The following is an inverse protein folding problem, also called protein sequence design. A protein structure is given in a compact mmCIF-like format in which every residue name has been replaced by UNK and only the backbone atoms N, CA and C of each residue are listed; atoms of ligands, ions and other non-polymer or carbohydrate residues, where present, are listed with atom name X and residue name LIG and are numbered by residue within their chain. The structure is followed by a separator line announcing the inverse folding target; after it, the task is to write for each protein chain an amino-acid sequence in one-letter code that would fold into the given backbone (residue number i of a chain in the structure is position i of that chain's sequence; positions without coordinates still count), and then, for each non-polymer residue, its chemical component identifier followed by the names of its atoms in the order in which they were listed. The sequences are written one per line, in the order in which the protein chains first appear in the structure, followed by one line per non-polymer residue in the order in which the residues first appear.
data_IF_673205440516
#
_entry.id   IF_673205440516
#
_cell.length_a   1.000
_cell.length_b   1.000
_cell.length_c   1.000
_cell.angle_alpha   90.00
_cell.angle_beta   90.00
_cell.angle_gamma   90.00
#
_symmetry.space_group_name_H-M   'P 1'
#
loop_
_entity.id
_entity.type
_entity.pdbx_description
1 polymer ?
#
# COMPACT_ATOMS: atom_id res chain seq x y z
N UNK A 1 -82.88 -19.90 -76.00
CA UNK A 1 -81.71 -19.07 -75.67
C UNK A 1 -80.54 -20.27 -74.98
N UNK A 2 -79.47 -20.31 -75.71
CA UNK A 2 -78.58 -21.34 -74.73
C UNK A 2 -77.78 -20.20 -73.91
N UNK A 3 -77.45 -20.88 -72.82
CA UNK A 3 -76.43 -19.82 -72.27
C UNK A 3 -74.97 -19.79 -72.43
N UNK A 4 -74.67 -18.81 -72.25
CA UNK A 4 -72.94 -18.67 -72.76
C UNK A 4 -72.02 -19.78 -71.95
N UNK A 5 -71.26 -19.94 -73.12
CA UNK A 5 -70.01 -20.99 -72.56
C UNK A 5 -68.89 -20.02 -71.46
N UNK A 6 -68.50 -20.61 -70.09
CA UNK A 6 -67.86 -20.30 -69.51
C UNK A 6 -66.70 -20.03 -70.13
N UNK A 7 -65.88 -18.92 -70.36
CA UNK A 7 -64.51 -18.15 -70.26
C UNK A 7 -63.51 -18.93 -69.59
N UNK A 8 -62.48 -19.66 -69.80
CA UNK A 8 -60.98 -20.27 -69.03
C UNK A 8 -60.04 -18.66 -68.88
N UNK A 9 -60.13 -18.76 -67.74
CA UNK A 9 -59.01 -17.85 -67.06
C UNK A 9 -57.65 -18.32 -67.47
N UNK A 10 -56.61 -17.83 -68.33
CA UNK A 10 -55.61 -18.14 -68.08
C UNK A 10 -54.33 -17.17 -67.23
N UNK A 11 -53.94 -17.76 -66.49
CA UNK A 11 -53.20 -17.30 -65.07
C UNK A 11 -51.45 -17.66 -65.45
N UNK A 12 -50.72 -16.58 -65.42
CA UNK A 12 -48.84 -16.64 -65.30
C UNK A 12 -49.16 -17.87 -64.00
N UNK A 13 -47.54 -18.17 -63.82
CA UNK A 13 -46.83 -18.93 -63.21
C UNK A 13 -46.94 -18.85 -61.73
N UNK A 14 -46.65 -17.31 -61.62
CA UNK A 14 -46.77 -16.35 -60.19
C UNK A 14 -48.62 -16.02 -60.02
N UNK A 15 -49.07 -16.54 -60.34
CA UNK A 15 -50.82 -16.28 -60.53
C UNK A 15 -51.04 -14.88 -60.97
N UNK A 16 -50.65 -14.10 -61.93
CA UNK A 16 -50.89 -12.73 -62.24
C UNK A 16 -51.86 -13.51 -63.71
N UNK A 17 -53.09 -12.56 -63.60
CA UNK A 17 -53.87 -12.89 -64.49
C UNK A 17 -53.41 -12.92 -65.86
N UNK A 18 -53.02 -13.64 -66.98
CA UNK A 18 -52.23 -12.86 -68.22
C UNK A 18 -54.25 -12.77 -69.02
N UNK A 19 -54.99 -13.19 -69.18
CA UNK A 19 -56.13 -13.06 -70.13
C UNK A 19 -57.48 -14.02 -69.75
N UNK A 20 -58.44 -13.68 -70.27
CA UNK A 20 -59.33 -14.44 -71.20
C UNK A 20 -59.15 -15.74 -71.94
N UNK A 21 -58.98 -16.81 -72.07
CA UNK A 21 -59.37 -17.51 -73.49
C UNK A 21 -60.97 -16.84 -73.98
N UNK A 22 -61.08 -16.06 -74.58
CA UNK A 22 -61.54 -15.35 -76.15
C UNK A 22 -61.38 -16.41 -77.20
N UNK A 23 -61.56 -17.81 -77.75
CA UNK A 23 -62.05 -17.90 -78.81
C UNK A 23 -61.74 -19.58 -79.09
N UNK A 24 -62.93 -20.26 -79.39
CA UNK A 24 -62.29 -21.58 -79.51
C UNK A 24 -61.12 -21.98 -80.76
N UNK A 25 -60.65 -22.64 -80.00
CA UNK A 25 -58.94 -23.24 -80.88
C UNK A 25 -59.15 -24.25 -81.58
N UNK A 26 -60.02 -24.09 -82.88
CA UNK A 26 -59.88 -25.94 -83.64
C UNK A 26 -58.59 -26.01 -84.28
N UNK A 27 -58.25 -27.17 -83.70
CA UNK A 27 -57.29 -27.97 -83.86
C UNK A 27 -57.38 -28.28 -85.32
N UNK A 28 -56.56 -27.64 -86.47
CA UNK A 28 -56.19 -28.00 -87.77
C UNK A 28 -55.20 -29.14 -87.82
N UNK A 29 -55.65 -29.81 -88.69
CA UNK A 29 -54.57 -31.04 -88.99
C UNK A 29 -53.19 -30.48 -89.68
N UNK A 30 -52.11 -30.61 -89.01
CA UNK A 30 -50.66 -30.66 -89.14
C UNK A 30 -49.82 -30.72 -90.23
N UNK A 31 -50.78 -29.20 -91.18
CA UNK A 31 -49.79 -28.61 -92.40
C UNK A 31 -49.86 -27.22 -92.53
N UNK A 32 -51.12 -26.43 -91.95
CA UNK A 32 -51.06 -25.37 -92.47
C UNK A 32 -50.00 -24.31 -91.04
N UNK A 33 -49.15 -23.39 -92.12
CA UNK A 33 -47.87 -22.96 -91.01
C UNK A 33 -49.07 -21.59 -90.86
N UNK A 34 -49.43 -21.27 -89.44
CA UNK A 34 -50.09 -20.64 -88.34
C UNK A 34 -49.68 -19.24 -87.98
N UNK A 35 -49.86 -18.19 -89.08
CA UNK A 35 -48.99 -17.23 -88.85
C UNK A 35 -49.50 -16.36 -87.31
N UNK A 36 -48.70 -16.02 -86.60
CA UNK A 36 -48.98 -15.18 -85.11
C UNK A 36 -48.39 -14.19 -85.21
N UNK A 37 -49.53 -13.64 -85.92
CA UNK A 37 -49.46 -11.94 -85.55
C UNK A 37 -49.35 -11.07 -84.41
N UNK A 38 -47.75 -10.82 -83.60
CA UNK A 38 -47.30 -10.43 -82.50
C UNK A 38 -47.27 -8.88 -82.56
N UNK A 39 -47.99 -8.39 -81.75
CA UNK A 39 -48.24 -6.68 -81.79
C UNK A 39 -46.47 -6.48 -81.48
N UNK A 40 -45.57 -5.37 -82.41
CA UNK A 40 -44.20 -5.38 -82.29
C UNK A 40 -44.37 -3.73 -81.44
N UNK A 41 -45.35 -3.48 -81.22
CA UNK A 41 -45.08 -2.49 -79.98
C UNK A 41 -44.77 -2.96 -78.36
N UNK A 42 -46.01 -3.78 -78.20
CA UNK A 42 -46.60 -4.94 -76.87
C UNK A 42 -44.59 -5.40 -76.57
N UNK A 43 -43.87 -5.88 -77.72
CA UNK A 43 -42.62 -6.72 -77.46
C UNK A 43 -41.83 -5.76 -77.53
N UNK A 44 -41.30 -4.88 -77.82
CA UNK A 44 -40.39 -3.36 -77.41
C UNK A 44 -40.65 -3.33 -75.78
N UNK A 45 -41.90 -2.65 -75.72
CA UNK A 45 -42.39 -2.31 -74.36
C UNK A 45 -41.61 -4.11 -73.07
N UNK A 46 -42.00 -5.08 -73.60
CA UNK A 46 -41.68 -6.01 -72.37
C UNK A 46 -40.13 -6.47 -72.63
N UNK A 47 -39.19 -6.23 -73.88
CA UNK A 47 -38.14 -6.34 -73.58
C UNK A 47 -37.54 -5.14 -73.18
N UNK A 48 -37.88 -3.85 -73.17
CA UNK A 48 -37.11 -3.06 -72.06
C UNK A 48 -37.28 -2.66 -70.94
N UNK A 49 -38.75 -3.06 -70.13
CA UNK A 49 -39.51 -3.85 -68.93
C UNK A 49 -37.82 -5.13 -68.82
N UNK A 50 -37.72 -5.78 -69.50
CA UNK A 50 -36.87 -7.10 -68.85
C UNK A 50 -35.34 -6.47 -69.02
N UNK A 51 -34.87 -5.55 -69.83
CA UNK A 51 -33.38 -5.00 -69.80
C UNK A 51 -33.89 -4.23 -68.51
N UNK A 52 -34.54 -3.23 -67.97
CA UNK A 52 -34.34 -2.56 -66.86
C UNK A 52 -34.79 -3.72 -65.61
N UNK A 53 -35.60 -4.56 -65.28
CA UNK A 53 -35.62 -5.21 -64.41
C UNK A 53 -34.11 -6.29 -64.05
N UNK A 54 -33.66 -6.81 -65.65
CA UNK A 54 -32.36 -7.04 -65.00
C UNK A 54 -31.12 -6.32 -64.42
N UNK A 55 -31.27 -5.12 -64.99
CA UNK A 55 -30.17 -3.39 -64.30
C UNK A 55 -30.57 -3.37 -62.67
N UNK A 56 -31.71 -3.43 -62.45
CA UNK A 56 -32.09 -3.03 -61.15
C UNK A 56 -31.85 -4.33 -60.57
N UNK A 57 -32.24 -5.22 -60.68
CA UNK A 57 -31.57 -6.81 -60.16
C UNK A 57 -29.99 -6.49 -59.92
N UNK A 58 -29.24 -6.77 -61.27
CA UNK A 58 -27.99 -6.66 -60.70
C UNK A 58 -27.35 -5.08 -59.86
N UNK A 59 -28.43 -4.37 -60.41
CA UNK A 59 -27.69 -3.12 -58.99
C UNK A 59 -28.15 -3.59 -57.72
N UNK A 60 -29.35 -3.83 -57.55
CA UNK A 60 -28.82 -4.68 -56.25
C UNK A 60 -28.36 -5.70 -55.93
N UNK A 61 -27.91 -6.47 -56.34
CA UNK A 61 -27.28 -7.77 -56.03
C UNK A 61 -25.48 -6.52 -56.15
N UNK A 62 -25.30 -5.84 -56.68
CA UNK A 62 -24.19 -5.14 -56.20
C UNK A 62 -24.36 -4.37 -54.87
N UNK A 63 -25.14 -3.53 -54.62
CA UNK A 63 -25.38 -3.22 -53.33
C UNK A 63 -25.53 -4.18 -52.17
N UNK A 64 -25.86 -5.29 -51.94
CA UNK A 64 -26.06 -6.53 -51.20
C UNK A 64 -24.65 -6.72 -50.99
N UNK A 65 -24.16 -6.97 -52.11
CA UNK A 65 -22.49 -7.48 -51.97
C UNK A 65 -21.58 -6.45 -51.75
N UNK A 66 -21.82 -5.53 -51.71
CA UNK A 66 -21.18 -3.96 -50.76
C UNK A 66 -21.74 -4.08 -49.18
N UNK A 67 -23.13 -4.49 -49.37
CA UNK A 67 -23.56 -4.25 -47.54
C UNK A 67 -22.59 -5.71 -46.64
N UNK A 68 -22.50 -6.89 -47.54
CA UNK A 68 -22.30 -8.14 -46.87
C UNK A 68 -20.38 -7.75 -47.21
N UNK A 69 -19.80 -6.89 -47.86
CA UNK A 69 -18.45 -6.28 -47.43
C UNK A 69 -18.04 -5.48 -45.88
N UNK A 70 -18.71 -4.71 -46.21
CA UNK A 70 -18.81 -3.89 -44.74
C UNK A 70 -19.30 -4.84 -43.48
N UNK A 71 -20.66 -5.59 -43.56
CA UNK A 71 -20.68 -6.71 -42.59
C UNK A 71 -19.37 -7.45 -42.44
N UNK A 72 -18.75 -8.03 -43.14
CA UNK A 72 -17.23 -8.29 -42.81
C UNK A 72 -16.07 -8.00 -42.30
N UNK A 73 -15.92 -6.92 -43.03
CA UNK A 73 -14.84 -5.95 -42.20
C UNK A 73 -15.86 -5.22 -40.50
N UNK A 74 -16.97 -4.91 -40.63
CA UNK A 74 -17.26 -4.62 -39.28
C UNK A 74 -17.08 -5.97 -38.41
N UNK A 75 -17.54 -6.97 -38.53
CA UNK A 75 -17.12 -8.56 -37.98
C UNK A 75 -15.52 -8.58 -38.14
N UNK A 76 -14.51 -8.05 -38.94
CA UNK A 76 -13.30 -8.29 -38.23
C UNK A 76 -12.67 -6.94 -37.00
N UNK A 77 -13.52 -5.75 -37.32
CA UNK A 77 -12.71 -4.63 -36.63
C UNK A 77 -14.26 -5.31 -34.66
N UNK A 78 -14.74 -5.92 -35.20
CA UNK A 78 -15.76 -6.17 -33.48
C UNK A 78 -14.44 -7.41 -32.82
N UNK A 79 -13.88 -8.76 -33.94
CA UNK A 79 -13.07 -9.44 -33.58
C UNK A 79 -11.81 -9.23 -32.93
N UNK A 80 -11.24 -7.99 -33.16
CA UNK A 80 -10.01 -7.43 -33.03
C UNK A 80 -10.26 -6.44 -31.65
N UNK A 81 -11.44 -5.54 -31.72
CA UNK A 81 -11.74 -4.87 -30.43
C UNK A 81 -11.82 -5.87 -29.43
N UNK A 82 -12.46 -6.66 -29.55
CA UNK A 82 -12.63 -8.22 -28.41
C UNK A 82 -10.98 -8.30 -27.95
N UNK A 83 -10.53 -8.61 -28.60
CA UNK A 83 -9.03 -9.07 -28.50
C UNK A 83 -8.16 -7.78 -27.59
N UNK A 84 -8.44 -6.62 -28.13
CA UNK A 84 -7.90 -5.59 -27.06
C UNK A 84 -8.43 -5.33 -25.94
N UNK A 85 -9.91 -5.30 -25.79
CA UNK A 85 -10.64 -5.66 -24.64
C UNK A 85 -9.54 -6.41 -23.49
N UNK A 86 -10.01 -7.97 -24.21
CA UNK A 86 -9.29 -9.01 -23.12
C UNK A 86 -7.96 -8.88 -22.83
N UNK A 87 -7.04 -7.91 -23.53
CA UNK A 87 -5.54 -8.07 -23.83
C UNK A 87 -5.42 -7.18 -22.57
N UNK A 88 -6.42 -6.16 -22.12
CA UNK A 88 -6.56 -4.56 -21.29
C UNK A 88 -6.94 -5.11 -19.98
N UNK A 89 -7.94 -5.87 -20.17
CA UNK A 89 -8.46 -6.94 -18.79
C UNK A 89 -7.29 -7.74 -18.19
N UNK A 90 -6.86 -8.50 -18.35
CA UNK A 90 -5.28 -9.17 -18.12
C UNK A 90 -4.27 -8.36 -17.97
N UNK A 91 -3.90 -7.53 -18.36
CA UNK A 91 -2.85 -6.38 -17.63
C UNK A 91 -3.54 -5.90 -16.54
N UNK A 92 -4.47 -5.40 -16.47
CA UNK A 92 -5.43 -4.70 -15.14
C UNK A 92 -5.47 -5.87 -13.78
N UNK A 93 -5.57 -6.38 -14.35
CA UNK A 93 -5.62 -7.64 -13.00
C UNK A 93 -4.55 -8.02 -12.95
N UNK A 94 -3.24 -8.50 -13.54
CA UNK A 94 -2.07 -8.15 -13.20
C UNK A 94 -1.68 -6.98 -11.94
N UNK A 95 -1.68 -6.05 -12.74
CA UNK A 95 -1.79 -4.70 -11.83
C UNK A 95 -2.26 -4.63 -10.32
N UNK A 96 -3.81 -5.08 -10.39
CA UNK A 96 -4.24 -5.46 -9.20
C UNK A 96 -3.39 -6.43 -8.24
N UNK A 97 -3.48 -7.56 -8.80
CA UNK A 97 -2.71 -8.55 -7.95
C UNK A 97 -0.80 -8.30 -7.81
N UNK A 98 -0.25 -6.83 -8.68
CA UNK A 98 0.99 -6.80 -7.85
C UNK A 98 0.74 -5.78 -6.55
N UNK A 99 -0.51 -4.35 -6.71
CA UNK A 99 -1.14 -3.63 -6.20
C UNK A 99 -1.15 -4.73 -4.86
N UNK A 100 -2.36 -5.61 -4.25
CA UNK A 100 -2.28 -6.42 -3.60
C UNK A 100 -0.96 -6.93 -2.93
N UNK A 101 -0.36 -7.55 -3.78
CA UNK A 101 1.37 -7.73 -3.04
C UNK A 101 2.01 -6.92 -2.30
N UNK A 102 1.78 -5.59 -2.93
CA UNK A 102 2.72 -4.07 -2.12
C UNK A 102 2.29 -4.04 -0.66
N UNK A 103 0.39 -3.87 -0.68
CA UNK A 103 -0.11 -3.49 -0.16
C UNK A 103 0.24 -4.30 1.20
N UNK A 104 0.39 -5.56 0.98
CA UNK A 104 0.55 -6.86 2.07
C UNK A 104 1.52 -6.72 2.65
N UNK A 105 2.90 -5.95 1.52
CA UNK A 105 4.21 -6.22 2.15
C UNK A 105 4.55 -4.55 3.06
N UNK A 106 3.72 -3.66 2.54
CA UNK A 106 3.72 -2.54 3.59
C UNK A 106 3.09 -2.84 4.81
N UNK A 107 2.21 -3.72 4.94
CA UNK A 107 1.20 -3.89 6.24
C UNK A 107 2.44 -4.72 6.99
N UNK A 108 3.07 -6.15 6.32
CA UNK A 108 4.08 -6.38 7.23
C UNK A 108 5.02 -5.92 7.90
N UNK A 109 5.51 -4.88 7.01
CA UNK A 109 6.53 -3.79 6.89
C UNK A 109 6.45 -2.76 8.58
N UNK A 110 4.93 -2.43 8.50
CA UNK A 110 4.72 -1.53 9.74
C UNK A 110 4.23 -2.53 10.49
N UNK A 111 3.35 -3.55 10.72
CA UNK A 111 3.86 -4.85 11.80
C UNK A 111 5.21 -4.75 12.67
N UNK A 112 6.44 -5.22 11.53
CA UNK A 112 7.19 -5.19 12.16
C UNK A 112 8.01 -3.97 12.76
N UNK A 113 7.92 -2.87 12.01
CA UNK A 113 8.57 -1.65 12.50
C UNK A 113 7.73 -1.07 14.11
N UNK A 114 6.58 -1.40 14.13
CA UNK A 114 6.08 -1.46 15.64
C UNK A 114 6.17 -2.56 16.65
N UNK A 115 6.53 -3.79 16.00
CA UNK A 115 7.24 -4.67 16.87
C UNK A 115 9.39 -4.16 17.20
N UNK A 116 9.41 -3.87 16.45
CA UNK A 116 11.06 -2.88 17.00
C UNK A 116 10.32 -1.83 17.23
N UNK A 117 9.65 -0.40 17.14
CA UNK A 117 9.85 0.45 18.24
C UNK A 117 9.32 0.29 19.64
N UNK A 118 8.15 -0.66 20.18
CA UNK A 118 8.02 -1.39 21.65
C UNK A 118 9.39 -1.66 21.88
N UNK A 119 10.19 -2.45 21.13
CA UNK A 119 11.10 -3.38 21.62
C UNK A 119 12.20 -1.97 22.03
N UNK A 120 12.49 -0.95 21.11
CA UNK A 120 13.60 -0.52 21.63
C UNK A 120 12.73 0.61 23.00
N UNK A 121 11.56 1.01 23.18
CA UNK A 121 11.22 1.58 24.12
C UNK A 121 11.46 1.44 25.25
N UNK A 122 10.80 0.05 25.37
CA UNK A 122 10.45 -0.92 26.70
C UNK A 122 12.26 -0.97 26.98
N UNK A 123 13.40 -1.83 26.19
CA UNK A 123 14.73 -1.68 26.84
C UNK A 123 14.87 -0.16 26.80
N UNK A 124 14.68 1.45 26.64
CA UNK A 124 15.68 2.23 26.94
C UNK A 124 14.79 3.11 28.20
N UNK A 125 14.06 2.62 28.88
CA UNK A 125 13.27 2.85 30.12
C UNK A 125 14.17 2.91 31.45
N UNK A 126 14.33 4.16 31.67
CA UNK A 126 14.90 4.22 33.05
C UNK A 126 14.39 3.77 34.22
N UNK A 127 15.15 2.61 35.08
CA UNK A 127 14.24 1.78 35.71
C UNK A 127 14.11 2.77 37.55
N UNK A 128 14.43 4.07 37.28
CA UNK A 128 14.22 5.11 38.61
C UNK A 128 13.16 5.97 37.65
N UNK A 129 13.05 6.60 36.84
CA UNK A 129 11.75 7.04 36.49
C UNK A 129 10.59 6.55 35.56
N UNK A 130 11.06 5.38 35.42
CA UNK A 130 10.29 4.54 34.17
C UNK A 130 9.74 5.35 32.88
N UNK A 131 10.45 6.35 32.64
CA UNK A 131 10.59 6.64 31.03
C UNK A 131 11.92 6.50 30.17
N UNK A 132 11.38 6.67 29.05
CA UNK A 132 12.73 6.82 28.00
C UNK A 132 13.54 7.35 28.54
N UNK A 133 14.81 6.94 28.86
CA UNK A 133 16.47 7.30 29.29
C UNK A 133 16.58 8.72 28.48
N UNK A 134 16.93 9.94 29.33
CA UNK A 134 17.10 11.10 28.80
C UNK A 134 18.57 11.18 29.16
N UNK A 135 19.45 11.27 28.11
CA UNK A 135 21.12 11.21 28.17
C UNK A 135 21.35 9.73 29.30
N UNK A 136 21.60 8.79 28.29
CA UNK A 136 21.63 7.28 29.00
C UNK A 136 23.17 6.88 29.93
N UNK A 137 22.99 7.16 30.30
CA UNK A 137 24.29 6.70 31.54
C UNK A 137 24.89 5.13 31.70
N UNK A 138 25.28 4.34 31.67
CA UNK A 138 25.64 3.05 32.19
C UNK A 138 26.53 3.01 33.15
N UNK A 139 25.93 2.20 34.34
CA UNK A 139 27.23 1.65 35.09
C UNK A 139 27.71 0.44 35.05
N UNK A 140 29.04 0.69 34.93
CA UNK A 140 29.88 -0.10 34.32
C UNK A 140 30.29 -1.28 34.89
N UNK A 141 29.84 -1.48 36.21
CA UNK A 141 29.71 -2.60 36.98
C UNK A 141 28.64 -3.61 36.78
N UNK A 142 27.64 -3.24 36.41
CA UNK A 142 26.55 -3.61 36.31
C UNK A 142 25.55 -3.95 34.80
N UNK A 143 26.19 -2.85 33.86
CA UNK A 143 25.77 -2.87 32.99
C UNK A 143 24.31 -2.00 32.85
N UNK A 144 23.58 -1.42 34.28
CA UNK A 144 22.32 -1.28 34.22
C UNK A 144 22.58 0.60 33.36
N UNK A 145 21.71 0.99 32.78
CA UNK A 145 21.39 2.32 32.11
C UNK A 145 20.21 2.77 33.14
N UNK A 146 20.92 4.19 33.34
CA UNK A 146 19.70 5.15 33.62
C UNK A 146 20.08 6.44 32.89
N UNK A 147 19.17 7.37 33.23
CA UNK A 147 18.62 8.54 33.38
C UNK A 147 20.16 9.75 33.67
N UNK A 148 20.61 10.53 32.91
CA UNK A 148 21.90 11.07 33.30
C UNK A 148 21.61 11.51 35.22
N UNK A 149 20.12 12.47 35.28
CA UNK A 149 19.63 13.12 36.35
C UNK A 149 19.13 12.27 37.31
N UNK A 150 18.54 10.97 37.13
CA UNK A 150 18.04 10.05 38.01
C UNK A 150 19.10 9.46 38.73
N UNK A 151 20.91 9.26 37.80
CA UNK A 151 21.81 8.76 38.40
C UNK A 151 22.40 9.57 39.48
N UNK A 152 22.60 10.36 39.10
CA UNK A 152 23.39 11.55 39.74
C UNK A 152 22.53 11.96 40.81
N UNK A 153 21.23 12.28 41.03
CA UNK A 153 20.25 12.32 42.34
C UNK A 153 20.24 10.91 43.44
N UNK A 154 20.38 10.00 42.79
CA UNK A 154 20.73 8.47 43.69
C UNK A 154 22.22 8.79 44.02
N UNK A 155 23.07 9.37 43.57
CA UNK A 155 24.43 9.10 44.02
C UNK A 155 24.97 10.34 45.19
N UNK A 156 24.30 11.50 44.98
CA UNK A 156 24.31 12.57 45.67
C UNK A 156 23.55 12.33 47.15
N UNK A 157 22.57 11.32 46.74
CA UNK A 157 22.14 11.05 48.09
C UNK A 157 22.61 10.36 49.00
N UNK A 158 23.12 9.03 48.75
CA UNK A 158 24.35 8.40 49.01
C UNK A 158 25.89 9.08 49.82
N UNK A 159 26.03 10.72 48.85
CA UNK A 159 27.27 11.21 49.58
C UNK A 159 26.67 12.61 50.55
N UNK A 160 26.08 12.62 50.51
CA UNK A 160 25.11 13.69 51.30
C UNK A 160 24.73 12.56 52.89
N UNK A 161 24.44 11.50 52.89
CA UNK A 161 24.61 10.58 53.60
C UNK A 161 25.69 10.43 54.33
N UNK A 162 26.76 10.07 53.44
CA UNK A 162 28.19 10.41 54.69
C UNK A 162 28.53 11.40 54.89
N UNK A 163 28.70 11.99 53.94
CA UNK A 163 28.72 13.65 54.84
C UNK A 163 28.20 13.98 55.84
N UNK A 164 26.97 13.39 55.86
CA UNK A 164 26.74 13.83 57.34
C UNK A 164 26.84 12.92 58.17
N UNK A 165 27.23 11.77 58.42
CA UNK A 165 27.55 10.58 59.23
C UNK A 165 29.50 11.21 60.13
N UNK A 166 29.90 12.25 59.77
CA UNK A 166 31.01 12.47 60.22
C UNK A 166 31.80 13.82 59.08
N UNK A 167 32.45 14.71 60.01
CA UNK A 167 32.51 15.98 60.04
C UNK A 167 33.93 16.10 58.87
N UNK A 168 34.35 15.22 58.06
CA UNK A 168 35.15 15.29 57.00
C UNK A 168 34.81 15.54 55.91
N UNK A 169 35.68 16.62 55.68
CA UNK A 169 35.45 17.25 54.24
C UNK A 169 36.02 16.13 53.04
N UNK A 170 35.70 15.24 52.40
CA UNK A 170 35.99 14.08 51.73
C UNK A 170 35.63 14.72 50.06
N UNK A 171 36.52 15.55 49.76
CA UNK A 171 36.47 15.78 48.14
C UNK A 171 35.77 14.36 47.56
N UNK A 172 34.79 14.25 46.63
CA UNK A 172 34.10 13.01 45.56
C UNK A 172 34.96 12.80 45.02
N UNK A 173 35.89 13.24 44.36
CA UNK A 173 36.06 12.50 43.28
C UNK A 173 37.86 12.12 43.53
N UNK A 174 38.31 11.91 44.60
CA UNK A 174 39.55 10.95 44.91
C UNK A 174 39.28 9.49 44.30
N UNK A 175 39.68 9.33 43.34
CA UNK A 175 39.26 7.71 43.04
C UNK A 175 40.12 6.65 43.52
N UNK A 176 39.86 5.76 44.06
CA UNK A 176 40.80 4.44 44.58
C UNK A 176 42.30 4.56 43.89
N UNK A 177 43.42 4.74 44.70
CA UNK A 177 44.63 4.72 43.74
C UNK A 177 45.13 3.26 42.90
N UNK A 178 45.20 3.67 41.97
CA UNK A 178 44.79 2.33 40.71
C UNK A 178 46.72 2.11 41.40
N UNK A 179 47.13 0.44 41.82
CA UNK A 179 48.21 -0.22 41.75
C UNK A 179 49.09 0.16 40.84
N UNK A 180 48.64 0.79 39.12
CA UNK A 180 49.62 1.25 38.17
C UNK A 180 49.89 2.42 38.88
N UNK A 181 49.52 3.41 39.45
CA UNK A 181 50.21 5.24 39.72
C UNK A 181 50.84 4.54 41.45
N UNK A 182 50.72 3.48 41.79
CA UNK A 182 51.71 2.87 42.92
C UNK A 182 53.32 2.60 42.38
N UNK A 183 53.45 2.26 41.15
CA UNK A 183 55.03 1.97 40.22
C UNK A 183 55.87 2.43 40.27
N UNK A 184 56.96 2.11 40.86
CA UNK A 184 57.94 3.29 41.63
C UNK A 184 57.96 3.96 42.88
N UNK A 185 57.05 3.99 43.62
CA UNK A 185 56.96 4.55 44.63
C UNK A 185 57.96 3.48 45.88
N UNK A 186 58.26 4.37 46.79
CA UNK A 186 58.54 3.54 48.18
C UNK A 186 57.79 2.54 48.80
N UNK A 187 58.56 1.13 49.64
CA UNK A 187 57.83 0.53 49.76
C UNK A 187 56.90 1.50 51.14
N UNK A 188 57.87 1.99 51.96
CA UNK A 188 56.67 3.21 53.12
C UNK A 188 56.12 4.18 52.31
N UNK A 189 56.00 4.22 50.81
CA UNK A 189 55.31 5.24 50.50
C UNK A 189 53.80 4.25 50.30
N UNK A 190 54.00 3.47 49.91
CA UNK A 190 53.02 2.66 49.56
C UNK A 190 52.22 1.99 50.79
N UNK A 191 52.85 1.47 51.62
CA UNK A 191 52.17 1.47 52.87
C UNK A 191 51.80 2.63 53.94
N UNK A 192 52.02 4.23 53.92
CA UNK A 192 51.29 5.21 54.02
C UNK A 192 50.03 5.31 53.41
N UNK A 193 50.50 4.95 52.02
CA UNK A 193 48.76 5.21 51.03
C UNK A 193 48.13 4.12 51.54
N UNK A 194 48.06 2.75 51.94
CA UNK A 194 47.35 1.96 52.02
C UNK A 194 47.00 2.43 53.37
N UNK A 195 47.52 2.53 54.63
CA UNK A 195 46.82 3.29 55.73
C UNK A 195 45.73 4.85 55.78
N UNK A 196 45.96 5.43 54.89
CA UNK A 196 45.19 6.64 54.60
C UNK A 196 44.13 5.98 53.56
N UNK A 197 44.26 4.87 52.97
CA UNK A 197 43.01 4.10 51.78
C UNK A 197 42.53 3.82 52.82
N UNK A 198 42.70 2.91 53.66
CA UNK A 198 42.29 2.27 55.15
C UNK A 198 40.97 3.30 55.93
N UNK A 199 41.80 4.28 56.36
CA UNK A 199 41.06 5.18 57.03
C UNK A 199 40.10 6.23 56.11
N UNK A 200 40.46 6.04 54.96
CA UNK A 200 39.08 7.20 53.87
C UNK A 200 38.34 6.05 53.66
N UNK A 201 38.53 4.94 53.51
CA UNK A 201 37.46 3.80 53.71
C UNK A 201 36.16 3.74 54.32
N UNK A 202 36.50 3.97 55.66
CA UNK A 202 35.36 4.35 56.59
C UNK A 202 34.53 5.05 56.37
N UNK A 203 34.92 6.48 55.29
CA UNK A 203 34.29 7.51 55.10
C UNK A 203 33.77 7.85 53.90
N UNK A 204 34.27 6.68 52.73
CA UNK A 204 33.82 6.50 51.63
C UNK A 204 32.62 6.39 51.16
N UNK A 205 31.65 6.74 50.67
CA UNK A 205 30.12 6.54 50.18
C UNK A 205 30.18 5.44 49.93
N UNK A 206 29.03 4.41 50.46
CA UNK A 206 28.60 2.92 49.55
C UNK A 206 27.49 3.55 48.15
N UNK A 207 28.14 3.98 46.91
CA UNK A 207 27.85 4.15 46.07
C UNK A 207 27.15 2.82 45.17
N UNK A 208 25.75 2.43 45.03
CA UNK A 208 25.13 1.40 44.86
C UNK A 208 24.09 1.80 43.58
N UNK A 209 24.11 0.78 42.28
CA UNK A 209 23.05 1.03 41.67
C UNK A 209 21.68 0.99 42.25
N UNK A 210 20.92 1.97 41.52
CA UNK A 210 19.44 2.00 41.65
C UNK A 210 18.55 0.86 41.66
N UNK A 211 18.91 0.11 40.66
CA UNK A 211 18.28 -1.58 40.14
C UNK A 211 18.70 -2.38 40.61
N UNK A 212 20.07 -2.82 40.61
CA UNK A 212 20.57 -4.36 41.20
C UNK A 212 21.91 -4.01 42.17
N UNK A 213 21.85 -3.41 43.01
CA UNK A 213 22.24 -2.62 44.26
C UNK A 213 23.92 -2.94 44.18
N UNK A 214 24.04 -3.17 43.26
CA UNK A 214 25.61 -3.50 42.52
C UNK A 214 26.60 -2.12 43.22
N UNK A 215 27.71 -2.06 44.23
CA UNK A 215 28.74 -1.58 44.38
C UNK A 215 29.29 -0.78 42.92
N UNK A 216 29.68 0.75 43.41
CA UNK A 216 29.68 1.85 41.69
C UNK A 216 31.23 1.98 42.02
N UNK A 217 32.19 1.73 41.82
CA UNK A 217 33.64 2.27 42.11
C UNK A 217 33.95 3.13 41.01
N UNK A 218 33.32 2.95 40.03
CA UNK A 218 33.80 3.82 38.42
C UNK A 218 32.98 4.71 38.30
N UNK A 219 33.47 5.98 37.62
CA UNK A 219 32.17 6.63 36.87
C UNK A 219 31.23 6.40 36.34
N UNK A 220 29.84 6.46 36.06
CA UNK A 220 29.19 5.68 35.23
C UNK A 220 29.49 6.97 33.87
N UNK A 221 29.69 6.05 32.82
CA UNK A 221 30.14 6.53 31.17
C UNK A 221 28.87 6.89 30.57
N UNK A 222 28.51 7.83 29.62
CA UNK A 222 26.93 7.61 28.89
C UNK A 222 27.52 6.45 27.79
N UNK A 223 26.32 6.31 27.26
CA UNK A 223 25.95 5.00 26.78
C UNK A 223 25.20 5.78 25.55
N UNK A 224 26.10 6.24 24.44
CA UNK A 224 25.86 7.02 23.38
C UNK A 224 25.13 6.04 22.07
N UNK A 225 25.48 4.67 21.90
CA UNK A 225 24.73 3.15 21.35
C UNK A 225 23.40 3.69 21.71
N UNK A 226 22.60 3.71 23.09
CA UNK A 226 21.22 4.10 23.51
C UNK A 226 20.88 5.00 23.52
N UNK A 227 21.61 6.20 23.56
CA UNK A 227 21.31 7.53 23.41
C UNK A 227 21.07 7.75 21.48
N UNK A 228 21.47 7.17 20.58
CA UNK A 228 21.40 7.20 19.37
C UNK A 228 20.20 6.06 18.50
N UNK A 229 19.69 5.18 19.49
CA UNK A 229 19.04 4.85 19.40
C UNK A 229 17.60 5.01 19.92
N UNK A 230 17.65 6.07 20.86
CA UNK A 230 16.24 6.42 21.41
C UNK A 230 16.33 7.84 20.38
N UNK A 231 17.02 8.26 20.36
CA UNK A 231 16.60 9.54 19.03
C UNK A 231 16.55 9.73 17.63
N UNK A 232 16.62 8.38 17.13
CA UNK A 232 16.13 7.83 15.88
C UNK A 232 14.78 6.99 16.06
N UNK A 233 14.30 6.55 16.91
CA UNK A 233 13.04 5.87 17.82
C UNK A 233 12.48 7.07 18.12
N UNK A 234 12.54 8.54 18.64
CA UNK A 234 12.09 9.37 18.90
C UNK A 234 10.52 9.94 17.67
N UNK A 235 11.60 9.91 16.28
CA UNK A 235 9.94 10.33 15.80
C UNK A 235 9.10 9.72 15.40
N UNK A 236 8.79 7.96 16.16
CA UNK A 236 7.89 7.29 16.14
C UNK A 236 7.14 7.50 16.82
N UNK A 237 8.00 7.86 18.25
CA UNK A 237 7.12 7.53 19.62
C UNK A 237 6.29 9.27 20.06
N UNK A 238 6.96 10.48 19.33
CA UNK A 238 6.41 11.51 19.30
C UNK A 238 5.09 12.10 19.18
N UNK A 239 3.99 11.22 18.37
CA UNK A 239 2.85 11.32 17.73
C UNK A 239 1.36 10.83 18.67
N UNK A 240 1.75 9.74 20.00
CA UNK A 240 0.92 9.10 20.96
C UNK A 240 1.07 10.15 21.89
N UNK A 241 2.65 10.11 22.48
CA UNK A 241 2.93 10.73 23.60
C UNK A 241 2.72 12.20 24.18
N UNK A 242 3.10 13.47 23.05
CA UNK A 242 2.61 14.44 22.99
C UNK A 242 0.90 15.13 23.52
N UNK A 243 0.37 14.49 22.70
CA UNK A 243 -0.73 14.18 23.16
C UNK A 243 -1.50 14.22 23.99
N UNK A 244 -1.01 12.93 25.30
CA UNK A 244 -1.12 12.11 26.16
C UNK A 244 -0.69 13.20 27.69
N UNK A 245 0.44 13.49 27.21
CA UNK A 245 1.26 14.44 27.50
C UNK A 245 0.76 15.89 27.62
N UNK A 246 -0.18 16.77 26.75
CA UNK A 246 -1.00 18.02 26.93
C UNK A 246 -2.31 17.51 27.56
N UNK A 247 -2.74 16.11 27.36
CA UNK A 247 -3.72 15.47 28.20
C UNK A 247 -3.30 16.17 29.37
N UNK A 248 -2.37 15.22 30.00
CA UNK A 248 -2.31 15.42 31.34
C UNK A 248 -1.47 16.40 31.92
N UNK A 249 -0.81 17.03 31.72
CA UNK A 249 -0.90 18.61 31.60
C UNK A 249 -1.61 19.80 32.03
N UNK A 250 -2.75 19.27 31.02
CA UNK A 250 -3.86 19.96 31.15
C UNK A 250 -4.38 19.66 32.35
N UNK A 251 -4.56 18.35 32.99
CA UNK A 251 -5.80 18.06 33.99
C UNK A 251 -4.62 18.27 35.09
N UNK A 252 -3.44 18.23 34.91
CA UNK A 252 -2.24 18.33 36.62
C UNK A 252 -2.52 19.87 36.40
N UNK A 253 -3.14 20.98 35.70
CA UNK A 253 -3.46 22.40 35.42
C UNK A 253 -4.47 22.45 36.41
N UNK A 254 -5.66 21.68 35.95
CA UNK A 254 -6.66 21.57 36.15
C UNK A 254 -6.67 21.28 37.92
N UNK A 255 -5.96 19.77 38.38
CA UNK A 255 -6.00 19.59 39.56
C UNK A 255 -5.16 20.43 40.86
N UNK A 256 -4.29 21.19 40.17
CA UNK A 256 -3.46 21.77 41.36
C UNK A 256 -3.81 23.26 41.36
N UNK A 257 -4.96 23.75 40.08
CA UNK A 257 -4.85 25.69 40.84
C UNK A 257 -3.70 25.97 40.45
N UNK A 258 -2.80 25.98 39.58
CA UNK A 258 -1.94 26.79 39.32
C UNK A 258 -2.18 27.69 38.08
N UNK A 259 -2.93 29.14 39.11
CA UNK A 259 -3.33 30.50 38.49
C UNK A 259 -1.66 30.90 37.85
N UNK A 260 -1.80 31.01 36.60
CA UNK A 260 -0.28 32.09 35.68
C UNK A 260 0.13 32.96 36.19
N UNK A 261 -0.42 33.67 37.37
CA UNK A 261 0.24 35.11 38.10
C UNK A 261 1.07 34.84 38.74
N UNK A 262 2.57 34.79 38.13
CA UNK A 262 3.91 34.58 38.58
C UNK A 262 4.77 34.76 37.22
#
# INVERSE_FOLDING_TARGET
MTPPTPRQAVYASDGELIGHMADEYTIRPANQAATIRVNATRFTALRTRARNATRNRDAIVAERDALQAQVTTLQTEIANLQGEVEAREAEKRAWEDQRSNLLGAIERAEEDATEVTVAITDNGLCPVCSEICREPYVVRECGHTFCASCLVNWLTVAYDKARGAGNVHIDPMVPPIHGEQMVGLSEEAIESIGELEDELEEYRAEFTCPYCRASIWRAPVKNFAIAEIIERARPAVHLEGELTRQRNEGLIRTYFNMSEDL
#
